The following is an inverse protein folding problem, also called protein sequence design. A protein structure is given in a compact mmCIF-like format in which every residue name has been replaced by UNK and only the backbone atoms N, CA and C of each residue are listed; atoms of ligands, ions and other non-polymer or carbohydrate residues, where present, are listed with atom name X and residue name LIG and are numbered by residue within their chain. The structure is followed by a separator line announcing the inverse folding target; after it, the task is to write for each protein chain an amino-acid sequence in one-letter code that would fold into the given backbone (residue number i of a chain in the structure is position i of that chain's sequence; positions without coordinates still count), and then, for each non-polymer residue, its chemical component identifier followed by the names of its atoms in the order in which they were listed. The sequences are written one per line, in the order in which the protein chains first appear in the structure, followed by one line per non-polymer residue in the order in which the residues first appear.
data_IF_801218988390
#
_entry.id   IF_801218988390
#
_cell.length_a   1.000
_cell.length_b   1.000
_cell.length_c   1.000
_cell.angle_alpha   90.00
_cell.angle_beta   90.00
_cell.angle_gamma   90.00
#
_symmetry.space_group_name_H-M   'P 1'
#
loop_
_entity.id
_entity.type
_entity.pdbx_description
1 polymer ?
#
# COMPACT_ATOMS: atom_id res chain seq x y z
N UNK A 1 14.15 1.45 3.88
CA UNK A 1 13.53 2.69 2.41
C UNK A 1 12.22 3.44 2.98
N UNK A 2 12.39 3.94 1.27
CA UNK A 2 11.46 5.11 1.85
C UNK A 2 10.47 5.03 1.15
N UNK A 3 8.66 5.46 1.55
CA UNK A 3 7.81 5.15 1.15
C UNK A 3 7.31 6.07 0.57
N UNK A 4 6.81 6.34 -0.32
CA UNK A 4 6.03 7.61 -0.87
C UNK A 4 4.42 7.64 -0.65
N UNK A 5 4.15 8.41 0.08
CA UNK A 5 2.54 8.37 0.39
C UNK A 5 1.80 8.55 -0.69
N UNK A 6 1.23 7.49 -1.25
CA UNK A 6 0.49 7.59 -2.73
C UNK A 6 -0.49 8.79 -2.78
N UNK A 7 -1.20 8.66 -1.93
CA UNK A 7 -2.54 10.24 -1.41
C UNK A 7 -1.80 11.69 -2.09
N UNK A 8 -0.53 11.57 -1.94
CA UNK A 8 0.10 13.16 -2.19
C UNK A 8 -0.19 12.98 -4.11
N UNK A 9 0.34 12.19 -4.28
CA UNK A 9 -0.64 12.54 -6.03
C UNK A 9 -0.10 10.92 -6.94
N UNK A 10 -1.55 10.08 -6.80
CA UNK A 10 -1.56 8.84 -7.40
C UNK A 10 -1.77 8.60 -8.54
N UNK A 11 -0.91 9.47 -9.62
CA UNK A 11 -0.90 9.32 -10.84
C UNK A 11 0.52 7.90 -11.31
N UNK A 12 -0.40 7.54 -12.15
CA UNK A 12 0.36 6.29 -12.77
C UNK A 12 1.87 6.45 -13.19
N UNK A 13 1.91 7.71 -13.85
CA UNK A 13 3.23 8.03 -14.49
C UNK A 13 4.15 8.19 -13.24
N UNK A 14 3.32 8.63 -12.39
CA UNK A 14 4.48 9.02 -11.28
C UNK A 14 4.55 8.34 -10.22
N UNK A 15 3.75 7.01 -9.98
CA UNK A 15 3.97 6.02 -9.16
C UNK A 15 4.70 5.23 -10.03
N UNK A 16 5.19 4.87 -11.89
CA UNK A 16 5.82 4.03 -12.50
C UNK A 16 7.34 4.50 -12.06
N UNK A 17 7.74 6.09 -12.69
CA UNK A 17 9.05 6.75 -12.55
C UNK A 17 9.56 6.39 -10.55
N UNK A 18 8.85 6.36 -9.72
CA UNK A 18 9.08 5.58 -8.26
C UNK A 18 9.60 4.49 -8.04
N UNK A 19 8.86 3.87 -8.47
CA UNK A 19 9.04 2.15 -8.72
C UNK A 19 10.27 1.44 -9.01
N UNK A 20 10.38 1.99 -10.78
CA UNK A 20 12.07 2.00 -11.39
C UNK A 20 12.96 2.72 -10.74
N UNK A 21 13.28 3.55 -9.73
CA UNK A 21 14.20 4.17 -9.09
C UNK A 21 14.38 3.00 -8.02
N UNK A 22 13.24 2.34 -7.59
CA UNK A 22 13.19 1.40 -6.21
C UNK A 22 12.76 2.50 -4.83
N UNK A 23 11.76 3.07 -5.21
CA UNK A 23 11.15 3.25 -3.58
C UNK A 23 9.94 2.52 -3.66
N UNK A 24 9.71 2.38 -1.96
CA UNK A 24 8.34 2.01 -1.46
C UNK A 24 7.04 3.13 -1.44
N UNK A 25 6.33 2.40 -1.22
CA UNK A 25 4.68 3.13 -1.21
C UNK A 25 4.06 2.65 -0.47
N UNK A 26 3.78 3.98 0.80
CA UNK A 26 2.12 4.28 1.56
C UNK A 26 1.65 4.71 1.57
N UNK A 27 0.20 3.58 1.17
CA UNK A 27 -1.27 3.39 0.65
C UNK A 27 -2.16 3.51 2.04
N UNK A 28 -3.61 3.97 2.03
CA UNK A 28 -4.23 4.35 2.95
C UNK A 28 -5.50 3.75 2.51
N UNK A 29 -5.55 2.68 1.25
CA UNK A 29 -6.57 1.90 0.57
C UNK A 29 -6.24 0.59 -0.78
N UNK A 30 -6.84 -0.07 -0.83
CA UNK A 30 -6.82 -1.23 -1.72
C UNK A 30 -6.91 -0.19 -2.98
N UNK A 31 -7.26 0.45 -3.54
CA UNK A 31 -7.54 1.43 -4.17
C UNK A 31 -6.36 2.15 -4.91
N UNK A 32 -5.52 2.68 -3.65
CA UNK A 32 -3.96 2.91 -4.07
C UNK A 32 -2.88 1.43 -4.20
N UNK A 33 -3.01 0.44 -3.57
CA UNK A 33 -2.63 -0.73 -3.60
C UNK A 33 -2.52 -1.06 -5.32
N UNK A 34 -4.12 -1.28 -5.98
CA UNK A 34 -3.75 -1.68 -6.66
C UNK A 34 -3.36 -0.51 -8.02
N UNK A 35 -2.94 0.52 -7.78
CA UNK A 35 -2.30 1.88 -8.60
C UNK A 35 -1.17 1.52 -8.66
N UNK A 36 -0.67 1.14 -7.11
CA UNK A 36 0.65 0.63 -7.28
C UNK A 36 1.55 -0.42 -7.87
N UNK A 37 0.72 -1.29 -7.66
CA UNK A 37 0.65 -2.63 -9.05
C UNK A 37 0.85 -2.41 -10.25
N UNK A 38 -0.66 -1.79 -10.52
CA UNK A 38 -1.01 -0.96 -12.22
C UNK A 38 0.11 -0.10 -12.83
N UNK A 39 0.82 0.45 -12.15
CA UNK A 39 2.19 1.16 -11.84
C UNK A 39 3.54 0.55 -12.21
N UNK A 40 3.57 -0.88 -11.97
CA UNK A 40 4.54 -1.68 -11.43
C UNK A 40 5.66 -1.54 -10.31
N UNK A 41 4.53 -1.30 -9.27
CA UNK A 41 5.40 -1.30 -8.21
C UNK A 41 5.46 -2.54 -7.86
N UNK A 42 6.51 -2.66 -6.48
CA UNK A 42 7.08 -3.99 -5.75
C UNK A 42 6.00 -4.25 -4.51
N UNK A 43 4.84 -4.81 -4.30
CA UNK A 43 4.28 -4.86 -3.20
C UNK A 43 5.09 -5.49 -1.66
N UNK A 44 6.11 -6.11 -1.96
CA UNK A 44 6.80 -6.21 -1.04
C UNK A 44 7.42 -5.18 -0.68
N UNK A 45 7.06 -3.78 -1.12
CA UNK A 45 7.65 -3.07 -0.67
C UNK A 45 6.76 -1.65 0.11
N UNK A 46 5.34 -2.20 -0.11
CA UNK A 46 4.32 -1.22 0.20
C UNK A 46 3.86 -1.55 1.80
N UNK A 47 3.44 -0.32 2.34
CA UNK A 47 3.44 -0.30 3.64
C UNK A 47 1.51 0.11 3.51
N UNK A 48 0.84 -0.69 4.60
CA UNK A 48 -0.78 -0.07 4.26
C UNK A 48 -0.87 0.57 5.76
N UNK A 49 -0.84 1.83 5.67
CA UNK A 49 -1.59 3.00 6.79
C UNK A 49 -2.67 3.08 6.36
N UNK A 50 -3.70 4.01 7.31
CA UNK A 50 -4.82 4.25 7.43
C UNK A 50 -5.66 3.43 8.41
N UNK A 51 -7.11 4.56 8.68
CA UNK A 51 -7.83 3.89 9.83
C UNK A 51 -8.71 2.97 8.98
N UNK A 52 -9.55 2.32 9.25
CA UNK A 52 -10.79 1.54 8.94
C UNK A 52 -10.62 0.59 7.79
N UNK A 53 -9.74 0.52 7.65
CA UNK A 53 -9.09 -0.77 6.45
C UNK A 53 -9.89 -1.96 6.62
N UNK A 54 -10.75 -2.12 4.92
CA UNK A 54 -12.04 -2.99 5.26
C UNK A 54 -11.49 -4.72 4.67
N UNK A 55 -12.18 -5.68 4.90
CA UNK A 55 -11.52 -6.88 5.38
C UNK A 55 -10.94 -7.29 3.84
N UNK A 56 -12.30 -6.77 2.71
CA UNK A 56 -11.31 -7.31 1.67
C UNK A 56 -9.78 -6.70 1.04
N UNK A 57 -9.65 -5.32 1.51
CA UNK A 57 -8.76 -4.80 1.30
C UNK A 57 -7.36 -5.39 2.02
N UNK A 58 -8.10 -5.64 3.43
CA UNK A 58 -6.61 -6.48 4.19
C UNK A 58 -6.22 -8.03 3.90
N UNK A 59 -7.58 -8.64 3.09
CA UNK A 59 -6.77 -10.18 2.25
C UNK A 59 -6.41 -9.75 1.29
N UNK A 60 -6.74 -8.93 0.41
CA UNK A 60 -5.75 -8.73 -0.73
C UNK A 60 -4.62 -8.42 -0.38
N UNK A 61 -4.39 -7.19 0.30
CA UNK A 61 -2.87 -6.95 0.94
C UNK A 61 -2.07 -7.94 1.16
N UNK A 62 -2.72 -9.17 2.14
CA UNK A 62 -1.95 -10.21 2.42
C UNK A 62 -1.73 -11.29 1.01
N UNK A 63 -2.61 -11.11 -0.01
CA UNK A 63 -2.71 -12.11 -0.86
C UNK A 63 -1.52 -11.86 -2.02
N UNK A 64 -1.19 -10.15 -2.26
CA UNK A 64 -0.47 -9.83 -2.89
C UNK A 64 1.30 -9.62 -2.30
N UNK A 65 1.19 -9.91 -0.36
CA UNK A 65 2.43 -9.76 0.22
C UNK A 65 2.85 -8.65 0.49
N UNK A 66 2.21 -7.18 1.35
CA UNK A 66 2.82 -6.20 1.17
C UNK A 66 3.44 -6.63 2.42
N UNK A 67 4.70 -5.16 2.47
CA UNK A 67 4.86 -5.39 3.80
C UNK A 67 5.14 -5.45 5.00
N UNK A 68 3.95 -4.74 5.24
CA UNK A 68 3.45 -4.34 6.90
C UNK A 68 2.18 -3.80 6.69
N UNK A 69 1.39 -3.92 7.34
CA UNK A 69 0.25 -3.26 7.76
C UNK A 69 0.85 -2.23 9.15
N UNK A 70 0.38 -1.15 9.14
CA UNK A 70 0.38 0.11 10.19
C UNK A 70 -0.60 -0.13 10.86
N UNK A 71 -0.87 -0.58 11.94
CA UNK A 71 -2.26 -0.96 12.64
C UNK A 71 -2.18 0.29 13.32
N UNK A 72 -3.48 1.09 13.63
CA UNK A 72 -3.82 2.05 14.55
C UNK A 72 -4.88 2.10 15.79
N UNK A 73 -5.21 0.47 15.72
CA UNK A 73 -5.99 -0.18 16.65
C UNK A 73 -6.09 -1.39 17.49
N UNK A 74 -6.15 -1.58 18.37
CA UNK A 74 -6.15 -2.73 18.75
C UNK A 74 -7.69 -3.16 18.11
N UNK A 75 -8.33 -3.15 17.83
CA UNK A 75 -9.45 -3.70 17.19
C UNK A 75 -9.35 -4.28 15.67
N UNK A 76 -8.50 -3.61 15.12
CA UNK A 76 -8.01 -3.47 13.98
C UNK A 76 -6.94 -4.78 13.95
N UNK A 77 -5.83 -4.72 14.89
CA UNK A 77 -4.83 -5.78 15.28
C UNK A 77 -5.71 -7.09 14.96
N UNK A 78 -6.70 -7.30 16.26
CA UNK A 78 -7.55 -8.68 15.86
C UNK A 78 -7.75 -9.10 14.90
N UNK A 79 -8.14 -8.31 13.42
CA UNK A 79 -8.98 -8.74 12.71
C UNK A 79 -8.19 -9.20 11.39
N UNK A 80 -6.52 -8.73 11.41
CA UNK A 80 -5.57 -9.22 11.07
C UNK A 80 -4.48 -10.50 10.89
#
# INVERSE_FOLDING_TARGET
MVCFAVKSNSNLAVLNVLARLGAGFDIVSGGELERVIAAGGDPTRVVFSGLGKQPDEIHRALEVGVHCFNIESEAELERI
#
